data_IF_786603268423
#
_entry.id   IF_786603268423
#
_cell.length_a   1.000
_cell.length_b   1.000
_cell.length_c   1.000
_cell.angle_alpha   90.00
_cell.angle_beta   90.00
_cell.angle_gamma   90.00
#
_symmetry.space_group_name_H-M   'P 1'
#
loop_
_entity.id
_entity.type
_entity.pdbx_description
1 polymer ?
#
# COMPACT_ATOMS: atom_id res chain seq x y z
N UNK A 1 -16.98 -25.45 -18.96
CA UNK A 1 -15.54 -24.69 -18.49
C UNK A 1 -15.72 -24.04 -17.52
N UNK A 2 -15.02 -23.83 -16.14
CA UNK A 2 -14.66 -22.82 -15.19
C UNK A 2 -13.93 -21.78 -15.49
N UNK A 3 -14.86 -20.78 -15.55
CA UNK A 3 -14.30 -19.35 -16.62
C UNK A 3 -13.41 -19.02 -15.28
N UNK A 4 -12.26 -18.31 -15.49
CA UNK A 4 -11.60 -17.34 -14.65
C UNK A 4 -12.44 -16.32 -13.74
N UNK A 5 -12.25 -15.57 -13.02
CA UNK A 5 -12.93 -14.37 -12.77
C UNK A 5 -13.59 -13.75 -14.10
N UNK A 6 -14.72 -13.09 -13.69
CA UNK A 6 -15.37 -12.39 -14.52
C UNK A 6 -14.75 -10.55 -14.72
N UNK A 7 -14.76 -9.91 -15.99
CA UNK A 7 -14.89 -8.57 -15.67
C UNK A 7 -15.21 -7.82 -14.21
N UNK A 8 -16.69 -8.12 -14.30
CA UNK A 8 -17.14 -7.77 -13.34
C UNK A 8 -16.73 -7.63 -11.69
N UNK A 9 -15.93 -8.72 -12.08
CA UNK A 9 -15.55 -9.06 -10.54
C UNK A 9 -14.05 -8.56 -10.14
N UNK A 10 -12.91 -8.22 -11.15
CA UNK A 10 -12.04 -7.64 -11.34
C UNK A 10 -12.76 -6.00 -11.17
N UNK A 11 -12.93 -5.44 -11.93
CA UNK A 11 -13.66 -4.22 -11.81
C UNK A 11 -14.06 -3.71 -10.10
N UNK A 12 -15.34 -5.03 -9.59
CA UNK A 12 -15.64 -4.13 -8.51
C UNK A 12 -14.38 -4.98 -6.92
N UNK A 13 -13.89 -5.77 -6.94
CA UNK A 13 -12.31 -6.12 -6.52
C UNK A 13 -11.27 -4.93 -6.34
N UNK A 14 -11.21 -4.42 -7.61
CA UNK A 14 -10.32 -2.70 -8.02
C UNK A 14 -10.74 -1.78 -6.95
N UNK A 15 -11.95 -1.60 -7.32
CA UNK A 15 -12.74 -0.46 -6.71
C UNK A 15 -13.16 -0.27 -5.00
N UNK A 16 -13.39 -1.43 -4.34
CA UNK A 16 -13.87 -1.80 -3.55
C UNK A 16 -12.37 -1.89 -2.60
N UNK A 17 -11.09 -2.58 -3.13
CA UNK A 17 -10.07 -2.02 -2.95
C UNK A 17 -9.56 -0.92 -2.59
N UNK A 18 -9.89 -0.11 -3.08
CA UNK A 18 -9.79 1.76 -3.37
C UNK A 18 -10.32 2.23 -2.31
N UNK A 19 -11.97 1.96 -2.37
CA UNK A 19 -12.75 2.62 -1.42
C UNK A 19 -11.77 2.12 0.10
N UNK A 20 -11.63 0.75 0.46
CA UNK A 20 -11.04 0.44 1.44
C UNK A 20 -10.21 0.64 1.75
N UNK A 21 -8.61 1.11 1.05
CA UNK A 21 -7.58 1.90 1.68
C UNK A 21 -8.29 3.01 2.00
N UNK A 22 -8.66 3.87 1.11
CA UNK A 22 -9.29 5.33 1.96
C UNK A 22 -10.46 5.32 3.12
N UNK A 23 -11.18 4.57 3.32
CA UNK A 23 -11.54 4.09 4.46
C UNK A 23 -10.50 3.69 5.86
N UNK A 24 -9.08 3.05 5.25
CA UNK A 24 -8.37 2.70 6.67
C UNK A 24 -7.58 3.68 6.62
N UNK A 25 -7.04 4.54 5.67
CA UNK A 25 -6.00 5.69 5.80
C UNK A 25 -6.96 7.05 6.61
N UNK A 26 -7.94 6.97 6.15
CA UNK A 26 -9.08 8.01 7.14
C UNK A 26 -9.27 7.35 8.67
N UNK A 27 -9.38 6.43 8.98
CA UNK A 27 -9.02 5.83 10.01
C UNK A 27 -7.80 6.05 11.09
N UNK A 28 -6.59 5.72 10.08
CA UNK A 28 -5.06 6.02 10.80
C UNK A 28 -4.85 7.44 11.04
N UNK A 29 -5.54 8.33 10.30
CA UNK A 29 -5.47 9.90 10.60
C UNK A 29 -5.82 10.13 11.70
N UNK A 30 -7.17 9.27 11.62
CA UNK A 30 -7.92 9.41 13.32
C UNK A 30 -7.50 9.31 14.50
N UNK A 31 -6.74 7.89 14.35
CA UNK A 31 -5.96 7.26 15.53
C UNK A 31 -4.30 8.31 15.77
N UNK A 32 -4.06 8.87 14.78
CA UNK A 32 -2.88 9.43 14.87
C UNK A 32 -3.29 10.81 15.39
N UNK A 33 -4.46 11.35 15.28
CA UNK A 33 -4.75 12.64 15.98
C UNK A 33 -4.94 12.22 17.36
N UNK A 34 -5.50 10.89 17.75
CA UNK A 34 -5.55 10.38 19.11
C UNK A 34 -4.96 10.07 19.66
N UNK A 35 -2.99 10.42 19.53
CA UNK A 35 -1.86 9.58 19.84
C UNK A 35 -2.20 8.04 20.08
N UNK A 36 -2.63 7.34 18.78
CA UNK A 36 -2.73 6.19 18.96
C UNK A 36 -1.95 5.88 17.87
N UNK A 37 -0.63 5.68 17.86
CA UNK A 37 0.76 5.83 16.79
C UNK A 37 0.30 4.30 16.54
N UNK A 38 0.84 3.27 17.40
CA UNK A 38 0.51 1.81 16.80
C UNK A 38 -0.54 1.57 15.61
N UNK A 39 -1.47 1.81 15.95
CA UNK A 39 -2.76 1.36 15.65
C UNK A 39 -3.02 2.24 14.47
N UNK A 40 -2.66 3.42 14.63
CA UNK A 40 -2.39 4.36 13.42
C UNK A 40 -1.23 3.82 12.12
N UNK A 41 -0.05 3.34 12.73
CA UNK A 41 0.93 3.32 11.69
C UNK A 41 0.13 2.04 11.10
N UNK A 42 -0.21 0.72 12.00
CA UNK A 42 -0.76 -0.23 11.35
C UNK A 42 -1.66 -0.46 10.23
N UNK A 43 -2.17 0.80 10.37
CA UNK A 43 -3.84 1.01 9.97
C UNK A 43 -3.65 1.48 8.30
N UNK A 44 -2.48 2.76 8.18
CA UNK A 44 -1.82 3.13 7.29
C UNK A 44 -1.08 1.86 6.41
N UNK A 45 -0.23 0.79 6.77
CA UNK A 45 0.08 -0.06 5.98
C UNK A 45 -0.47 -1.12 5.31
N UNK A 46 -2.20 -1.18 6.15
CA UNK A 46 -3.06 -2.26 5.38
C UNK A 46 -3.94 -1.42 3.91
N UNK A 47 -3.92 0.18 4.78
CA UNK A 47 -4.14 1.27 3.51
C UNK A 47 -3.22 1.42 1.91
N UNK A 48 -2.07 0.98 2.65
CA UNK A 48 -1.13 0.59 1.78
C UNK A 48 -1.38 -0.50 0.87
N UNK A 49 -1.62 -1.52 1.58
CA UNK A 49 -1.73 -2.77 0.84
C UNK A 49 -2.70 -2.74 -0.09
N UNK A 50 -4.08 -2.30 0.49
CA UNK A 50 -5.37 -2.51 0.00
C UNK A 50 -4.57 -1.67 -1.46
N UNK A 51 -4.45 0.08 -1.17
CA UNK A 51 -4.25 0.90 -2.43
C UNK A 51 -3.86 0.12 -3.47
N UNK A 52 -2.63 -1.00 -3.09
CA UNK A 52 -1.41 -1.30 -4.17
C UNK A 52 -2.46 -2.79 -4.86
N UNK A 53 -3.05 -2.84 -4.28
CA UNK A 53 -4.24 -4.06 -4.56
C UNK A 53 -5.08 -3.48 -6.11
N UNK A 54 -5.37 -2.31 -5.01
CA UNK A 54 -6.45 -1.99 -6.16
C UNK A 54 -5.63 -1.44 -7.65
N UNK A 55 -4.67 -0.76 -7.35
CA UNK A 55 -3.76 -0.64 -8.46
C UNK A 55 -3.07 -2.13 -9.37
N UNK A 56 -2.78 -3.20 -8.69
CA UNK A 56 -2.57 -4.47 -9.15
C UNK A 56 -3.76 -5.02 -10.15
N UNK A 57 -4.56 -5.04 -8.97
CA UNK A 57 -5.99 -5.91 -10.17
C UNK A 57 -6.41 -5.01 -11.57
N UNK A 58 -6.63 -3.56 -11.57
CA UNK A 58 -6.54 -3.02 -12.00
C UNK A 58 -5.70 -3.02 -13.77
N UNK A 59 -4.30 -2.86 -13.08
CA UNK A 59 -3.70 -3.07 -14.30
C UNK A 59 -3.58 -4.46 -14.93
N UNK A 60 -4.12 -5.43 -13.96
CA UNK A 60 -4.52 -7.15 -14.35
C UNK A 60 -5.23 -6.97 -15.59
N UNK A 61 -6.25 -6.57 -15.02
CA UNK A 61 -7.47 -6.37 -15.45
C UNK A 61 -7.46 -5.76 -16.94
N UNK A 62 -6.88 -4.22 -17.04
CA UNK A 62 -6.85 -3.74 -18.52
C UNK A 62 -5.21 -4.26 -19.03
N UNK A 63 -4.46 -4.93 -18.55
CA UNK A 63 -3.50 -5.45 -19.44
C UNK A 63 -4.53 -6.70 -20.35
N UNK A 64 -5.21 -7.17 -19.37
CA UNK A 64 -5.72 -8.33 -20.28
C UNK A 64 -6.82 -8.16 -20.96
N UNK A 65 -7.27 -7.06 -21.08
CA UNK A 65 -8.40 -6.24 -22.17
C UNK A 65 -7.45 -5.97 -23.31
N UNK A 66 -6.28 -4.78 -22.58
CA UNK A 66 -5.64 -4.70 -24.28
C UNK A 66 -4.71 -5.72 -25.04
N UNK A 67 -3.95 -6.66 -24.62
CA UNK A 67 -3.81 -7.77 -24.74
C UNK A 67 -4.27 -9.00 -25.36
N UNK A 68 -3.32 -10.37 -25.62
CA UNK A 68 -4.20 -11.24 -25.69
C UNK A 68 -5.20 -11.83 -24.84
N UNK A 69 -5.95 -11.39 -24.13
CA UNK A 69 -6.63 -11.65 -22.95
C UNK A 69 -6.56 -12.17 -22.17
N UNK A 70 -7.25 -13.04 -21.03
CA UNK A 70 -6.66 -13.03 -19.61
C UNK A 70 -5.98 -14.56 -20.36
N UNK A 71 -4.71 -14.73 -19.45
CA UNK A 71 -4.26 -15.72 -19.12
C UNK A 71 -4.90 -17.01 -19.10
N UNK A 72 -4.44 -18.21 -18.36
CA UNK A 72 -5.17 -19.87 -18.18
C UNK A 72 -5.30 -19.66 -16.80
N UNK A 73 -6.51 -20.54 -16.32
CA UNK A 73 -6.63 -20.61 -15.09
C UNK A 73 -5.94 -21.14 -14.02
N UNK A 74 -4.94 -21.52 -14.46
CA UNK A 74 -3.28 -21.94 -13.20
C UNK A 74 -3.03 -20.57 -12.91
N UNK A 75 -2.53 -20.05 -13.82
CA UNK A 75 -1.87 -18.73 -13.85
C UNK A 75 -2.78 -17.44 -13.05
N UNK A 76 -3.73 -17.16 -13.39
CA UNK A 76 -5.20 -16.51 -12.86
C UNK A 76 -5.22 -17.32 -11.32
N UNK A 77 -5.17 -18.28 -11.05
CA UNK A 77 -5.47 -18.66 -9.73
C UNK A 77 -3.92 -18.46 -8.56
N UNK A 78 -2.56 -18.39 -9.49
CA UNK A 78 -1.81 -18.09 -8.66
C UNK A 78 -1.25 -16.59 -8.62
N UNK A 79 -1.82 -15.56 -9.96
CA UNK A 79 -1.82 -14.35 -9.36
C UNK A 79 -2.79 -13.91 -8.16
N UNK A 80 -3.96 -14.84 -8.19
CA UNK A 80 -5.14 -14.38 -6.80
C UNK A 80 -4.81 -14.43 -5.72
N UNK A 81 -3.93 -15.58 -5.40
CA UNK A 81 -3.26 -15.58 -4.42
C UNK A 81 -2.22 -14.13 -3.56
N UNK A 82 -1.74 -13.83 -4.44
CA UNK A 82 -0.41 -12.96 -4.09
C UNK A 82 -1.54 -11.45 -3.74
N UNK A 83 -2.67 -11.07 -4.08
CA UNK A 83 -3.73 -10.46 -3.58
C UNK A 83 -3.78 -10.27 -2.12
N UNK A 84 -3.71 -11.64 -1.45
CA UNK A 84 -3.62 -11.98 0.29
C UNK A 84 -2.33 -12.44 0.70
N UNK A 85 -1.41 -12.16 0.09
CA UNK A 85 0.21 -12.21 0.44
C UNK A 85 0.37 -10.75 0.98
N UNK A 86 0.56 -10.31 2.01
CA UNK A 86 1.02 -9.17 2.63
C UNK A 86 2.05 -8.78 1.90
N UNK A 87 3.02 -9.12 2.29
CA UNK A 87 5.06 -8.66 1.92
C UNK A 87 4.50 -7.97 -0.07
N UNK A 88 4.20 -9.47 -0.94
CA UNK A 88 4.18 -9.28 -2.30
C UNK A 88 2.78 -7.94 -2.95
N UNK A 89 1.61 -7.48 -1.94
CA UNK A 89 1.25 -6.48 -1.86
C UNK A 89 1.73 -5.37 -1.34
N UNK A 90 2.77 -5.17 -0.21
CA UNK A 90 3.94 -4.32 0.00
C UNK A 90 4.91 -4.24 -1.13
N UNK A 91 5.37 -5.07 -1.48
CA UNK A 91 6.46 -4.64 -2.93
C UNK A 91 5.51 -3.77 -4.16
N UNK A 92 4.51 -4.70 -4.56
CA UNK A 92 3.64 -4.34 -5.68
C UNK A 92 3.24 -2.77 -5.50
N UNK A 93 3.11 -2.10 -4.13
CA UNK A 93 2.84 -0.65 -4.21
C UNK A 93 3.97 0.17 -4.46
N UNK A 94 5.76 -0.42 -4.39
CA UNK A 94 6.53 0.47 -5.07
C UNK A 94 7.08 -0.09 -5.89
N UNK A 95 6.42 -1.26 -6.85
CA UNK A 95 6.84 -1.74 -7.61
C UNK A 95 7.18 -1.01 -9.20
N UNK A 96 6.41 -0.43 -9.23
CA UNK A 96 5.99 0.22 -10.67
C UNK A 96 7.10 1.10 -10.43
N UNK A 97 7.30 2.04 -9.82
CA UNK A 97 7.86 3.73 -9.41
C UNK A 97 9.17 3.29 -8.42
N UNK A 98 9.93 2.24 -7.91
CA UNK A 98 10.76 2.17 -7.73
C UNK A 98 12.19 2.71 -7.42
N UNK A 99 12.48 3.48 -8.27
CA UNK A 99 13.29 4.48 -7.87
C UNK A 99 12.92 5.68 -7.37
N UNK A 100 11.42 6.28 -7.82
CA UNK A 100 11.27 7.07 -7.06
C UNK A 100 11.20 7.07 -5.37
N UNK A 101 11.38 5.96 -5.19
CA UNK A 101 11.30 5.27 -3.60
C UNK A 101 12.84 5.31 -2.71
N UNK A 102 12.67 5.75 -1.37
CA UNK A 102 14.09 5.71 -0.35
C UNK A 102 14.39 4.52 -1.00
N UNK A 103 15.85 4.17 -1.01
CA UNK A 103 16.45 3.15 -1.30
C UNK A 103 16.45 2.19 -0.16
N UNK A 104 16.78 2.97 1.37
CA UNK A 104 16.29 1.77 2.36
C UNK A 104 14.78 1.93 2.70
N UNK A 105 13.78 2.06 2.42
CA UNK A 105 12.10 2.02 2.36
C UNK A 105 11.75 0.76 1.44
N UNK A 106 12.86 0.79 0.24
CA UNK A 106 12.27 -0.70 -0.77
C UNK A 106 13.22 -1.84 -0.22
N UNK A 107 14.44 -1.51 0.93
CA UNK A 107 15.30 -2.77 1.55
C UNK A 107 14.62 -3.49 2.20
N UNK A 108 13.78 -2.11 3.13
CA UNK A 108 12.76 -2.96 4.39
C UNK A 108 11.63 -3.35 3.61
N UNK A 109 11.32 -3.19 2.15
CA UNK A 109 9.88 -3.92 2.06
C UNK A 109 10.46 -5.05 1.55
N UNK A 110 11.51 -5.12 0.83
CA UNK A 110 12.63 -6.63 0.47
C UNK A 110 12.80 -7.88 1.15
N UNK A 111 12.89 -6.71 2.55
CA UNK A 111 13.17 -7.53 3.73
C UNK A 111 12.46 -8.27 4.33
N UNK A 112 11.14 -7.90 4.07
CA UNK A 112 9.91 -8.28 4.74
C UNK A 112 9.76 -7.20 6.32
N UNK A 113 11.09 -6.62 6.65
CA UNK A 113 11.05 -5.89 7.86
C UNK A 113 9.77 -4.90 8.07
N UNK A 114 9.01 -4.81 7.12
CA UNK A 114 7.83 -3.61 7.38
C UNK A 114 6.75 -4.42 7.46
N UNK A 115 6.57 -5.98 7.18
CA UNK A 115 5.30 -6.49 7.45
C UNK A 115 5.56 -7.21 9.25
N UNK A 116 6.99 -7.14 9.29
CA UNK A 116 7.34 -6.93 10.81
C UNK A 116 7.20 -5.98 11.52
N UNK A 117 7.14 -5.08 11.17
CA UNK A 117 6.89 -3.73 11.70
C UNK A 117 5.61 -3.86 12.01
N UNK A 118 4.24 -3.89 10.75
CA UNK A 118 3.16 -3.74 11.10
C UNK A 118 2.43 -5.29 12.03
N UNK A 119 3.41 -6.23 12.39
CA UNK A 119 2.53 -7.00 13.35
C UNK A 119 3.53 -6.44 14.22
N UNK A 120 4.49 -5.96 14.70
CA UNK A 120 4.98 -5.44 16.30
C UNK A 120 3.87 -4.29 16.34
N UNK A 121 3.54 -3.44 15.62
CA UNK A 121 2.62 -2.31 15.87
C UNK A 121 1.40 -2.52 16.28
N UNK A 122 0.94 -4.58 16.62
CA UNK A 122 -0.63 -4.67 16.91
C UNK A 122 -0.31 -5.65 18.09
N UNK A 123 0.84 -6.56 18.23
CA UNK A 123 1.38 -7.59 19.35
C UNK A 123 2.21 -7.45 19.94
N UNK A 124 1.46 -7.73 21.14
CA UNK A 124 2.55 -8.19 22.03
C UNK A 124 3.39 -9.48 22.17
N UNK A 125 4.76 -9.39 21.89
CA UNK A 125 5.35 -10.84 21.94
C UNK A 125 6.86 -10.77 21.99
N UNK A 126 7.40 -12.20 21.73
CA UNK A 126 8.93 -12.18 21.19
C UNK A 126 9.10 -12.09 19.98
N UNK A 127 10.75 -11.88 20.47
CA UNK A 127 11.05 -11.49 18.83
C UNK A 127 11.51 -12.94 18.48
N UNK A 128 11.53 -13.66 17.16
CA UNK A 128 11.61 -14.79 16.21
C UNK A 128 13.53 -14.19 15.38
N UNK A 129 14.31 -15.59 15.59
CA UNK A 129 15.51 -15.95 15.34
C UNK A 129 15.21 -17.24 14.54
N UNK A 130 15.08 -16.69 12.82
CA UNK A 130 15.04 -17.67 11.92
C UNK A 130 13.16 -18.52 12.22
N UNK A 131 13.42 -19.44 12.46
CA UNK A 131 11.96 -20.21 12.77
C UNK A 131 11.71 -20.32 14.39
N UNK A 132 12.61 -20.08 15.40
CA UNK A 132 12.07 -20.19 16.88
C UNK A 132 11.79 -18.58 17.66
N UNK A 133 10.97 -18.95 18.69
CA UNK A 133 10.88 -17.91 19.45
C UNK A 133 12.07 -17.67 20.00
N UNK A 134 12.55 -16.57 19.86
CA UNK A 134 13.91 -16.13 21.28
C UNK A 134 13.27 -15.55 22.23
N UNK A 135 13.41 -16.28 23.23
CA UNK A 135 12.76 -16.37 24.65
C UNK A 135 14.09 -15.45 25.41
N UNK A 136 14.80 -15.40 25.28
CA UNK A 136 15.60 -14.52 25.70
C UNK A 136 15.74 -12.85 25.22
N UNK A 137 15.08 -12.77 24.62
CA UNK A 137 14.47 -11.33 23.61
C UNK A 137 13.48 -10.87 24.67
N UNK A 138 13.84 -9.04 24.64
CA UNK A 138 13.20 -8.17 25.37
C UNK A 138 11.47 -8.44 24.29
N UNK A 139 10.93 -8.50 25.54
CA UNK A 139 9.03 -8.38 24.76
C UNK A 139 9.08 -6.79 24.34
N UNK A 140 8.71 -7.34 22.99
CA UNK A 140 8.13 -6.06 21.67
C UNK A 140 6.86 -5.73 22.32
N UNK A 141 6.70 -4.69 22.76
CA UNK A 141 5.34 -3.68 23.26
C UNK A 141 4.97 -2.64 22.01
N UNK A 142 3.88 -2.38 21.29
CA UNK A 142 3.64 -1.65 20.05
C UNK A 142 4.04 -0.05 20.08
N UNK A 143 3.79 0.16 21.83
CA UNK A 143 4.44 1.53 21.74
C UNK A 143 5.63 1.84 22.02
N UNK A 144 6.66 0.93 22.24
CA UNK A 144 8.05 0.93 22.01
C UNK A 144 8.44 0.49 20.69
N UNK A 145 8.17 -0.06 20.08
CA UNK A 145 8.13 -0.31 18.35
C UNK A 145 8.00 0.89 17.84
N UNK A 146 6.83 0.98 17.87
CA UNK A 146 6.50 2.41 16.54
C UNK A 146 6.23 3.31 17.41
N UNK A 147 6.92 4.93 16.60
CA UNK A 147 7.30 5.76 17.19
C UNK A 147 5.67 6.68 16.67
N UNK A 148 5.82 7.92 16.73
CA UNK A 148 4.92 9.01 15.92
C UNK A 148 5.17 9.51 14.65
N UNK A 149 6.63 9.04 14.57
CA UNK A 149 7.61 9.63 13.45
C UNK A 149 7.24 8.50 12.56
N UNK A 150 6.97 7.18 12.84
CA UNK A 150 6.88 6.17 12.07
C UNK A 150 5.51 6.17 11.47
N UNK A 151 4.36 6.85 11.91
CA UNK A 151 3.25 6.31 12.24
C UNK A 151 3.15 7.98 11.07
N UNK A 152 3.29 9.02 11.45
CA UNK A 152 3.26 10.02 10.62
C UNK A 152 4.01 9.93 9.03
N UNK A 153 5.11 9.73 9.62
CA UNK A 153 5.87 9.04 8.09
C UNK A 153 5.08 8.36 6.83
N UNK A 154 4.40 7.13 7.39
CA UNK A 154 3.53 6.03 6.62
C UNK A 154 1.96 6.87 6.22
N UNK A 155 1.56 7.73 6.93
CA UNK A 155 0.16 8.20 6.91
C UNK A 155 0.52 8.99 5.65
N UNK A 156 1.97 9.58 6.08
CA UNK A 156 2.22 10.83 5.05
C UNK A 156 2.16 9.90 3.84
N UNK A 157 2.45 9.20 3.38
CA UNK A 157 2.85 8.25 2.03
C UNK A 157 1.76 8.33 1.33
N UNK A 158 0.68 7.13 2.26
CA UNK A 158 -0.71 6.74 1.47
C UNK A 158 -1.16 8.39 1.22
N UNK A 159 -1.19 9.37 2.09
CA UNK A 159 -1.66 10.28 1.59
C UNK A 159 -1.09 11.23 0.59
N UNK A 160 -0.36 10.93 0.42
CA UNK A 160 1.02 11.24 -0.59
C UNK A 160 0.16 10.81 -2.08
N UNK A 161 0.01 9.60 -2.32
CA UNK A 161 -0.49 8.53 -3.64
C UNK A 161 -1.73 8.93 -4.06
N UNK A 162 -2.72 8.79 -2.68
CA UNK A 162 -4.18 9.37 -3.20
C UNK A 162 -4.10 10.38 -3.24
N UNK A 163 -3.28 11.59 -3.17
CA UNK A 163 -3.03 13.09 -3.44
C UNK A 163 -2.56 13.02 -4.94
N UNK A 164 -2.07 12.33 -5.25
CA UNK A 164 -1.23 12.31 -6.49
C UNK A 164 -2.25 11.38 -7.46
N UNK A 165 -3.02 10.23 -7.36
CA UNK A 165 -4.04 10.02 -7.96
C UNK A 165 -5.38 11.35 -8.22
N UNK A 166 -5.50 11.64 -7.52
CA UNK A 166 -7.03 12.72 -7.49
C UNK A 166 -6.03 13.70 -8.41
N UNK A 167 -5.08 14.48 -8.57
CA UNK A 167 -4.56 15.52 -9.28
C UNK A 167 -4.24 15.29 -10.77
N UNK A 168 -3.86 13.63 -10.83
CA UNK A 168 -4.05 12.95 -12.48
C UNK A 168 -5.48 13.09 -12.93
N UNK A 169 -6.46 12.84 -11.75
CA UNK A 169 -7.95 12.55 -12.64
C UNK A 169 -8.42 14.07 -12.61
N UNK A 170 -7.53 15.18 -11.99
CA UNK A 170 -8.55 16.53 -12.29
C UNK A 170 -7.74 17.21 -13.22
N UNK A 171 -6.34 16.71 -13.73
CA UNK A 171 -5.47 17.33 -14.70
C UNK A 171 -5.65 16.67 -16.40
N UNK A 172 -5.90 15.57 -16.21
CA UNK A 172 -5.95 14.22 -17.16
C UNK A 172 -7.97 13.93 -17.41
N UNK A 173 -7.62 12.94 -18.30
CA UNK A 173 -9.35 12.26 -18.76
C UNK A 173 -9.06 10.59 -17.74
N UNK A 174 -9.02 10.99 -16.35
CA UNK A 174 -8.83 9.75 -15.36
C UNK A 174 -7.40 9.25 -15.38
N UNK A 175 -7.02 8.39 -14.05
CA UNK A 175 -5.69 7.65 -13.59
C UNK A 175 -6.07 6.28 -14.03
N UNK A 176 -7.11 5.83 -13.71
CA UNK A 176 -7.57 4.50 -14.02
C UNK A 176 -8.18 4.19 -15.30
N UNK A 177 -7.88 3.49 -16.06
CA UNK A 177 -8.55 2.66 -17.23
C UNK A 177 -10.27 1.84 -16.95
N UNK A 178 -10.35 1.52 -15.52
CA UNK A 178 -11.03 1.41 -14.95
C UNK A 178 -12.39 2.77 -14.42
N UNK A 179 -13.16 3.40 -15.51
CA UNK A 179 -13.32 4.77 -14.94
C UNK A 179 -14.18 4.94 -13.77
N UNK A 180 -15.10 4.08 -13.33
CA UNK A 180 -15.55 4.45 -12.29
C UNK A 180 -14.69 4.82 -10.79
N UNK A 181 -13.23 4.14 -10.65
CA UNK A 181 -12.14 4.23 -9.80
C UNK A 181 -11.79 5.91 -10.26
N UNK A 182 -11.63 6.73 -10.83
CA UNK A 182 -11.63 7.86 -11.28
C UNK A 182 -12.37 8.78 -10.15
N UNK A 183 -13.42 8.59 -9.61
CA UNK A 183 -14.70 9.24 -9.49
C UNK A 183 -14.36 9.05 -7.84
N UNK A 184 -13.98 8.12 -6.88
CA UNK A 184 -13.74 7.61 -5.78
C UNK A 184 -12.56 8.19 -4.58
N UNK A 185 -12.01 9.25 -5.43
CA UNK A 185 -11.20 10.03 -4.65
C UNK A 185 -11.41 11.47 -5.00
N UNK A 186 -12.04 12.19 -4.21
CA UNK A 186 -12.93 13.27 -4.17
C UNK A 186 -13.01 14.11 -2.86
N UNK A 187 -12.82 15.55 -2.91
CA UNK A 187 -12.77 16.41 -1.75
C UNK A 187 -14.40 16.42 -0.72
N UNK A 188 -15.13 16.52 -1.54
CA UNK A 188 -16.72 16.54 -1.27
C UNK A 188 -17.09 15.03 0.34
N UNK A 189 -16.17 13.85 -0.43
CA UNK A 189 -16.57 12.97 0.67
C UNK A 189 -15.42 12.50 1.22
N UNK A 190 -14.58 13.19 0.42
CA UNK A 190 -13.14 12.78 1.54
C UNK A 190 -12.33 14.19 2.20
N UNK A 191 -12.66 14.89 2.57
CA UNK A 191 -12.22 15.97 3.26
C UNK A 191 -10.66 16.13 3.81
N UNK A 192 -10.71 15.08 4.35
CA UNK A 192 -9.75 14.89 5.74
C UNK A 192 -8.51 14.73 5.17
N UNK A 193 -8.54 14.07 3.59
CA UNK A 193 -7.38 14.17 2.95
C UNK A 193 -6.50 15.01 2.35
N UNK A 194 -7.04 15.91 1.90
CA UNK A 194 -6.84 17.13 1.36
C UNK A 194 -6.10 18.30 2.61
N UNK A 195 -6.79 17.68 3.91
CA UNK A 195 -6.25 18.69 4.96
C UNK A 195 -5.21 17.91 6.08
N UNK A 196 -4.24 16.54 5.29
CA UNK A 196 -3.34 16.29 6.25
C UNK A 196 -1.82 17.32 5.11
N UNK A 197 -1.29 17.59 6.54
CA UNK A 197 -0.48 18.57 6.14
C UNK A 197 1.32 18.36 6.19
N UNK A 198 1.74 17.00 6.40
CA UNK A 198 2.75 16.51 6.48
C UNK A 198 3.47 15.52 4.79
N UNK A 199 4.44 15.68 5.04
CA UNK A 199 5.24 15.11 3.73
C UNK A 199 6.15 14.05 4.26
N UNK A 200 6.07 12.53 3.58
CA UNK A 200 6.73 11.45 4.14
C UNK A 200 8.24 11.15 4.06
N UNK A 201 8.64 12.03 2.85
CA UNK A 201 9.95 11.65 2.33
C UNK A 201 10.37 10.55 1.89
N UNK A 202 9.66 9.49 1.87
CA UNK A 202 10.06 8.56 1.51
C UNK A 202 10.19 8.20 0.05
N UNK A 203 8.95 9.27 -0.94
CA UNK A 203 8.93 9.16 -2.41
C UNK A 203 9.45 10.47 -2.84
N UNK A 204 10.23 10.62 -3.90
CA UNK A 204 10.25 11.94 -4.18
C UNK A 204 11.23 11.39 -5.71
N UNK A 205 11.29 12.33 -6.53
CA UNK A 205 12.47 12.60 -7.49
C UNK A 205 13.87 12.48 -7.22
N UNK A 206 13.76 13.24 -5.86
CA UNK A 206 15.20 13.24 -5.42
C UNK A 206 15.85 11.81 -5.39
N UNK A 207 14.95 10.48 -5.03
CA UNK A 207 15.44 9.82 -4.98
C UNK A 207 16.60 8.96 -6.21
N UNK A 208 15.53 9.27 -7.74
CA UNK A 208 16.25 8.90 -8.64
C UNK A 208 17.64 8.94 -8.87
N UNK A 209 18.37 10.25 -8.74
CA UNK A 209 19.92 10.06 -8.59
C UNK A 209 20.56 9.79 -7.50
N UNK A 210 20.19 9.11 -6.34
CA UNK A 210 20.16 7.94 -5.60
C UNK A 210 20.33 7.16 -6.04
N UNK A 211 19.73 6.52 -6.73
CA UNK A 211 19.05 4.93 -7.10
C UNK A 211 20.51 4.64 -8.38
N UNK A 212 20.69 5.54 -9.06
CA UNK A 212 21.07 5.49 -10.49
C UNK A 212 22.93 5.43 -9.32
N UNK A 213 23.35 6.32 -8.21
CA UNK A 213 24.58 6.66 -8.10
C UNK A 213 25.20 4.65 -7.53
N UNK A 214 23.64 4.41 -6.93
CA UNK A 214 24.09 3.00 -6.75
C UNK A 214 24.10 1.83 -6.70
N UNK A 215 23.87 1.49 -8.41
CA UNK A 215 24.01 0.39 -9.67
C UNK A 215 24.88 0.92 -10.65
N UNK A 216 26.01 2.14 -10.76
CA UNK A 216 26.77 2.56 -11.60
C UNK A 216 27.98 2.35 -10.51
#
# INVERSE_FOLDING_TARGET
MKQGLSEYKFKKIASEALKNSIRLHKDSILLYKNSSYPSAFQLSILAMEELAKAKWVEHYYTSSIYNDGFPDEKFEQDWLKLLYFHPEKQFAFVGREITDYSPKFVEKIRSKELEQQKQQATYVGLSRKKRAIDVDSRISIPEKQISQNSAKQMISLINHELMQIHNVCEQSDGYFDIWEMNLIINEDEHPILFRWPYKSGLKSKKWNKVNRAKYS
#
